data_IF_816255537857
#
_entry.id   IF_816255537857
#
_cell.length_a   1.000
_cell.length_b   1.000
_cell.length_c   1.000
_cell.angle_alpha   90.00
_cell.angle_beta   90.00
_cell.angle_gamma   90.00
#
_symmetry.space_group_name_H-M   'P 1'
#
loop_
_entity.id
_entity.type
_entity.pdbx_description
1 polymer ?
#
# COMPACT_ATOMS: atom_id res chain seq x y z
N UNK A 1 3.15 -1.14 1.67
CA UNK A 1 4.12 0.13 1.53
C UNK A 1 3.88 -0.29 0.16
N UNK A 2 4.44 0.61 -0.96
CA UNK A 2 4.17 0.83 -2.39
C UNK A 2 5.57 1.30 -2.53
N UNK A 3 5.93 0.74 -4.05
CA UNK A 3 7.10 1.17 -4.51
C UNK A 3 6.83 0.56 -5.94
N UNK A 4 7.72 1.48 -6.97
CA UNK A 4 7.93 1.15 -8.57
C UNK A 4 8.85 0.38 -8.47
N UNK A 5 8.72 -0.39 -9.52
CA UNK A 5 9.94 -0.95 -10.36
C UNK A 5 11.39 -0.53 -10.26
N UNK A 6 11.62 1.13 -10.59
CA UNK A 6 12.61 1.93 -10.40
C UNK A 6 12.87 2.07 -8.82
N UNK A 7 12.39 1.52 -8.43
CA UNK A 7 12.94 1.68 -7.06
C UNK A 7 12.24 3.23 -6.51
N UNK A 8 11.37 3.69 -6.21
CA UNK A 8 11.00 4.83 -5.80
C UNK A 8 9.68 4.34 -4.63
N UNK A 9 9.55 4.84 -3.83
CA UNK A 9 8.73 4.87 -2.43
C UNK A 9 7.84 5.76 -2.68
N UNK A 10 6.69 5.38 -2.27
CA UNK A 10 5.39 5.94 -2.05
C UNK A 10 5.65 5.97 -0.36
N UNK A 11 5.76 7.23 0.28
CA UNK A 11 5.40 7.22 1.85
C UNK A 11 4.86 6.30 2.48
N UNK A 12 4.73 5.44 3.35
CA UNK A 12 4.11 4.95 4.02
C UNK A 12 3.24 5.36 4.72
N UNK A 13 1.75 4.09 4.77
CA UNK A 13 0.48 4.54 5.43
C UNK A 13 0.97 3.84 6.66
N UNK A 14 0.71 4.03 7.77
CA UNK A 14 0.56 3.37 8.86
C UNK A 14 -1.33 3.39 9.55
N UNK A 15 -1.57 1.76 9.68
CA UNK A 15 -2.59 1.57 10.77
C UNK A 15 -2.11 1.44 11.81
N UNK A 16 -3.20 2.17 12.71
CA UNK A 16 -3.23 2.09 13.92
C UNK A 16 -4.57 1.76 14.75
N UNK A 17 -4.27 0.27 15.59
CA UNK A 17 -5.86 0.08 16.10
C UNK A 17 -6.36 0.78 17.21
N UNK A 18 -6.89 1.87 16.70
CA UNK A 18 -7.26 3.06 17.87
C UNK A 18 -8.36 3.72 16.70
N UNK A 19 -9.61 4.21 17.48
CA UNK A 19 -10.99 5.41 16.86
C UNK A 19 -10.27 6.53 17.28
N UNK A 20 -9.35 6.83 18.11
CA UNK A 20 -8.54 8.65 18.07
C UNK A 20 -7.53 8.58 17.61
N UNK A 21 -7.30 9.86 16.83
CA UNK A 21 -6.22 10.71 16.58
C UNK A 21 -5.21 10.38 17.50
N UNK A 22 -4.23 10.16 17.50
CA UNK A 22 -3.12 10.42 18.05
C UNK A 22 -1.41 10.65 17.65
N UNK A 23 -1.25 12.20 17.30
CA UNK A 23 -0.05 12.62 16.68
C UNK A 23 1.35 11.98 17.21
N UNK A 24 0.98 11.46 18.70
CA UNK A 24 2.77 11.17 19.33
C UNK A 24 3.09 9.90 18.16
N UNK A 25 2.06 8.86 17.96
CA UNK A 25 2.06 7.43 17.01
C UNK A 25 3.02 7.87 16.14
N UNK A 26 3.12 8.85 15.41
CA UNK A 26 3.82 9.15 14.26
C UNK A 26 4.71 10.26 14.71
N UNK A 27 5.09 10.09 15.62
CA UNK A 27 7.06 10.69 15.92
C UNK A 27 7.75 10.10 15.42
N UNK A 28 9.02 10.51 14.81
CA UNK A 28 10.09 10.07 14.18
C UNK A 28 9.43 8.69 12.40
N UNK A 29 8.36 8.82 12.26
CA UNK A 29 7.81 8.38 11.13
C UNK A 29 8.67 9.49 10.28
N UNK A 30 8.96 8.39 8.47
CA UNK A 30 9.46 8.58 7.98
C UNK A 30 8.68 9.69 6.99
N UNK A 31 9.88 10.55 6.38
CA UNK A 31 9.16 11.91 6.16
C UNK A 31 7.82 11.53 4.96
N UNK A 32 6.85 12.37 5.16
CA UNK A 32 5.72 12.18 4.37
C UNK A 32 4.31 11.21 4.50
N UNK A 33 5.15 10.31 5.82
CA UNK A 33 4.07 9.24 6.33
C UNK A 33 2.68 9.52 6.82
N UNK A 34 1.83 9.22 6.12
CA UNK A 34 0.28 9.00 7.25
C UNK A 34 0.02 8.00 7.86
N UNK A 35 -1.26 8.16 8.49
CA UNK A 35 -1.92 6.80 9.45
C UNK A 35 -3.37 6.87 9.09
N UNK A 36 -3.48 5.88 9.20
CA UNK A 36 -5.25 5.60 9.71
C UNK A 36 -5.43 5.18 10.98
N UNK A 37 -6.63 5.46 11.36
CA UNK A 37 -6.83 4.80 12.84
C UNK A 37 -8.27 4.16 12.93
N UNK A 38 -8.14 2.63 12.97
CA UNK A 38 -9.46 2.11 12.64
C UNK A 38 -9.37 1.00 14.02
N UNK A 39 -10.40 0.38 14.56
CA UNK A 39 -10.78 -0.70 15.70
C UNK A 39 -9.79 -2.07 15.46
N UNK A 40 -9.27 -2.00 14.15
CA UNK A 40 -8.87 -3.27 13.33
C UNK A 40 -7.00 -3.16 13.55
N UNK A 41 -6.69 -3.74 13.50
CA UNK A 41 -4.56 -3.88 13.39
C UNK A 41 -4.59 -4.25 11.67
N UNK A 42 -6.12 -4.22 10.72
CA UNK A 42 -5.91 -4.48 9.54
C UNK A 42 -6.36 -3.54 8.91
N UNK A 43 -5.94 -2.94 7.55
CA UNK A 43 -6.33 -2.22 6.61
C UNK A 43 -8.62 -2.93 6.30
N UNK A 44 -9.18 -2.17 6.19
CA UNK A 44 -10.12 -2.46 5.68
C UNK A 44 -10.29 -1.36 4.72
N UNK A 45 -11.63 -1.40 3.87
CA UNK A 45 -12.03 -0.86 2.38
C UNK A 45 -11.67 0.50 2.59
N UNK A 46 -12.59 1.23 3.58
CA UNK A 46 -12.11 2.57 3.98
C UNK A 46 -11.00 3.47 3.89
N UNK A 47 -10.16 2.55 4.50
CA UNK A 47 -8.44 3.05 4.96
C UNK A 47 -7.91 2.83 3.24
N UNK A 48 -8.37 1.69 2.68
CA UNK A 48 -7.54 1.80 1.67
C UNK A 48 -8.53 2.31 0.56
N UNK A 49 -9.18 2.88 0.05
CA UNK A 49 -9.78 3.92 -0.59
C UNK A 49 -8.90 5.50 0.02
N UNK A 50 -8.48 5.85 1.35
CA UNK A 50 -7.59 6.76 1.50
C UNK A 50 -6.44 6.49 1.12
N UNK A 51 -5.96 5.56 1.16
CA UNK A 51 -4.76 5.35 0.69
C UNK A 51 -4.59 5.25 -0.74
N UNK A 52 -5.60 4.46 -1.36
CA UNK A 52 -5.40 4.95 -3.13
C UNK A 52 -5.37 6.22 -3.38
N UNK A 53 -6.43 7.25 -2.70
CA UNK A 53 -6.43 8.52 -3.01
C UNK A 53 -4.90 9.00 -3.15
N UNK A 54 -4.37 9.06 -2.21
CA UNK A 54 -2.65 9.27 -1.53
C UNK A 54 -1.90 8.98 -2.85
N UNK A 55 -2.10 7.56 -2.84
CA UNK A 55 -1.69 6.71 -4.23
C UNK A 55 -1.48 7.96 -5.36
N UNK A 56 -2.48 8.03 -5.81
CA UNK A 56 -3.06 9.13 -7.02
C UNK A 56 -1.98 10.39 -7.29
N UNK A 57 -2.65 11.42 -6.05
CA UNK A 57 -1.83 12.16 -5.71
C UNK A 57 -0.14 12.17 -5.84
N UNK A 58 0.43 11.07 -5.35
CA UNK A 58 2.13 10.69 -5.63
C UNK A 58 2.18 10.42 -6.53
N UNK A 59 1.72 10.01 -7.40
CA UNK A 59 1.92 9.27 -8.60
C UNK A 59 1.28 10.00 -10.09
N UNK A 60 0.60 10.61 -9.92
CA UNK A 60 0.10 11.95 -10.74
C UNK A 60 -0.06 11.40 -12.16
N UNK A 61 -1.35 10.29 -11.97
CA UNK A 61 -0.96 9.53 -13.56
C UNK A 61 -1.61 10.01 -14.93
N UNK A 62 -1.03 10.29 -16.12
CA UNK A 62 -1.76 11.50 -17.06
C UNK A 62 -2.29 10.52 -17.94
N UNK A 63 -3.20 10.85 -19.19
CA UNK A 63 -4.01 10.01 -19.93
C UNK A 63 -2.55 9.31 -21.08
N UNK A 64 -0.95 10.22 -21.00
CA UNK A 64 -0.18 9.85 -21.97
C UNK A 64 0.87 9.00 -20.69
N UNK A 65 0.35 8.72 -19.55
CA UNK A 65 1.36 7.93 -18.60
C UNK A 65 0.83 7.23 -17.66
N UNK A 66 -0.42 6.37 -18.40
CA UNK A 66 -1.26 5.29 -17.76
C UNK A 66 -0.35 4.40 -16.58
N UNK A 67 -0.86 4.12 -15.39
CA UNK A 67 -0.24 3.23 -14.33
C UNK A 67 -0.53 2.12 -14.15
N UNK A 68 0.12 1.11 -13.85
CA UNK A 68 0.04 -0.16 -13.75
C UNK A 68 -0.14 -0.21 -11.94
N UNK A 69 -1.18 -0.57 -10.96
CA UNK A 69 -0.90 -1.38 -9.58
C UNK A 69 -1.19 -2.57 -9.67
N UNK A 70 -0.24 -3.11 -9.02
CA UNK A 70 -0.23 -4.78 -8.85
C UNK A 70 -0.56 -4.74 -6.88
N UNK A 71 -1.54 -5.14 -6.73
CA UNK A 71 -1.77 -5.81 -5.52
C UNK A 71 -2.13 -7.08 -5.32
N UNK A 72 -2.05 -7.37 -3.93
CA UNK A 72 -2.32 -8.91 -3.21
C UNK A 72 -3.68 -9.31 -3.16
N UNK A 73 -4.25 -10.37 -3.89
CA UNK A 73 -5.77 -10.51 -4.36
C UNK A 73 -6.58 -10.24 -3.37
N UNK A 74 -6.45 -9.84 -1.81
CA UNK A 74 -7.08 -9.84 -0.92
C UNK A 74 -8.17 -9.16 -1.07
N UNK A 75 -9.28 -9.17 -0.05
CA UNK A 75 -11.14 -8.99 -0.36
C UNK A 75 -11.04 -7.47 0.49
N UNK A 76 -9.84 -7.25 0.65
CA UNK A 76 -10.15 -5.69 0.98
C UNK A 76 -9.66 -4.50 -0.14
N UNK A 77 -8.89 -5.41 -1.17
CA UNK A 77 -8.34 -4.57 -2.31
C UNK A 77 -9.19 -4.93 -3.44
N UNK A 78 -9.98 -6.02 -3.55
CA UNK A 78 -10.92 -6.60 -4.89
C UNK A 78 -12.31 -6.15 -4.80
N UNK A 79 -12.99 -5.89 -3.48
CA UNK A 79 -14.26 -6.16 -3.44
C UNK A 79 -15.06 -4.08 -3.17
N UNK A 80 -14.29 -3.32 -4.31
CA UNK A 80 -14.80 -2.16 -3.84
C UNK A 80 -15.37 -1.44 -5.04
N UNK A 81 -16.32 -1.06 -5.66
CA UNK A 81 -17.45 -0.48 -6.62
C UNK A 81 -16.06 1.17 -6.93
N UNK A 82 -16.32 1.64 -5.72
CA UNK A 82 -15.74 3.18 -5.49
C UNK A 82 -13.93 3.40 -5.85
N UNK A 83 -13.14 2.25 -5.75
CA UNK A 83 -11.76 1.97 -6.01
C UNK A 83 -11.95 1.59 -7.17
N UNK A 84 -12.58 1.35 -8.30
CA UNK A 84 -12.83 -0.11 -9.08
C UNK A 84 -13.15 1.92 -10.31
N UNK A 85 -14.10 2.60 -9.89
CA UNK A 85 -14.24 3.65 -10.47
C UNK A 85 -13.45 4.81 -10.81
N UNK A 86 -12.90 5.16 -9.51
CA UNK A 86 -11.53 6.17 -9.02
C UNK A 86 -10.54 5.66 -10.27
N UNK A 87 -10.08 4.17 -10.08
CA UNK A 87 -8.65 3.82 -10.59
C UNK A 87 -9.35 3.93 -12.52
N UNK A 88 -10.46 4.07 -12.77
CA UNK A 88 -10.14 3.97 -14.24
C UNK A 88 -10.70 5.30 -14.44
N UNK A 89 -11.51 6.28 -13.83
CA UNK A 89 -11.46 7.59 -14.17
C UNK A 89 -10.15 8.33 -14.07
N UNK A 90 -8.79 8.02 -13.58
CA UNK A 90 -7.67 8.55 -13.30
C UNK A 90 -6.28 7.23 -14.06
N UNK A 91 -6.72 6.88 -15.37
CA UNK A 91 -5.95 6.00 -15.84
C UNK A 91 -4.93 4.69 -15.17
N UNK A 92 -5.48 4.53 -14.03
CA UNK A 92 -4.87 3.41 -12.99
C UNK A 92 -5.31 2.04 -13.50
N UNK A 93 -4.80 1.17 -13.66
CA UNK A 93 -5.16 -0.13 -13.88
C UNK A 93 -4.55 -1.33 -12.65
N UNK A 94 -5.56 -1.79 -12.34
CA UNK A 94 -5.33 -2.71 -11.10
C UNK A 94 -5.34 -4.41 -11.77
N UNK A 95 -4.44 -4.52 -11.20
CA UNK A 95 -4.21 -5.94 -11.61
C UNK A 95 -3.94 -6.71 -10.02
N UNK A 96 -4.79 -7.79 -9.43
CA UNK A 96 -4.61 -8.51 -8.72
C UNK A 96 -4.37 -10.11 -8.80
N UNK A 97 -3.09 -10.58 -7.82
CA UNK A 97 -2.89 -11.54 -7.64
C UNK A 97 -3.73 -12.78 -7.33
N UNK A 98 -3.81 -13.72 -7.81
CA UNK A 98 -4.96 -14.67 -7.07
C UNK A 98 -4.25 -15.54 -5.92
N UNK A 99 -5.74 -15.11 -4.92
CA UNK A 99 -5.23 -15.79 -3.62
C UNK A 99 -4.78 -17.59 -3.64
N UNK A 100 -3.91 -17.25 -2.51
CA UNK A 100 -3.21 -18.76 -2.59
C UNK A 100 -2.45 -19.51 -3.33
N UNK A 101 -1.84 -19.02 -4.11
CA UNK A 101 -0.85 -19.87 -5.08
C UNK A 101 0.57 -19.39 -4.04
N UNK A 102 1.28 -20.67 -3.97
CA UNK A 102 2.25 -20.86 -3.67
C UNK A 102 3.39 -20.05 -4.51
N UNK A 103 3.29 -19.37 -5.59
CA UNK A 103 3.88 -18.64 -6.09
C UNK A 103 3.90 -16.84 -5.41
N UNK A 104 3.02 -16.49 -4.80
CA UNK A 104 2.60 -15.31 -3.87
C UNK A 104 4.13 -14.98 -3.84
N UNK A 105 4.73 -15.64 -2.56
CA UNK A 105 5.90 -15.51 -2.31
C UNK A 105 7.46 -15.03 -3.05
N UNK A 106 6.78 -15.68 -4.28
CA UNK A 106 7.97 -16.05 -5.52
C UNK A 106 7.22 -15.02 -6.67
N UNK A 107 6.34 -14.55 -6.72
CA UNK A 107 5.78 -13.42 -7.97
C UNK A 107 5.47 -12.06 -7.49
N UNK A 108 5.47 -11.61 -6.30
CA UNK A 108 5.40 -10.46 -5.76
C UNK A 108 6.72 -10.28 -5.53
N UNK A 109 7.45 -8.88 -6.44
CA UNK A 109 8.62 -8.17 -6.59
C UNK A 109 8.67 -7.72 -4.99
N UNK A 110 8.05 -7.85 -4.33
CA UNK A 110 7.79 -6.48 -3.35
C UNK A 110 8.07 -7.76 -2.61
N UNK A 111 8.05 -8.94 -2.07
CA UNK A 111 7.96 -9.23 -0.77
C UNK A 111 9.61 -10.15 -1.08
N UNK A 112 10.35 -10.11 -2.18
CA UNK A 112 11.54 -11.09 -2.83
C UNK A 112 12.35 -9.38 -2.33
N UNK A 113 12.44 -8.44 -3.21
CA UNK A 113 13.05 -7.92 -3.30
C UNK A 113 13.19 -6.74 -2.30
N UNK A 114 12.16 -6.33 -1.43
CA UNK A 114 11.92 -4.99 -0.17
C UNK A 114 12.03 -5.46 1.01
N UNK A 115 10.97 -6.51 1.26
CA UNK A 115 10.28 -6.99 2.44
C UNK A 115 11.22 -7.99 2.84
N UNK A 116 11.97 -9.00 2.24
CA UNK A 116 13.00 -9.87 2.86
C UNK A 116 14.11 -9.23 3.17
N UNK A 117 14.73 -8.43 2.78
CA UNK A 117 15.90 -7.47 3.18
C UNK A 117 15.47 -6.65 4.38
N UNK A 118 14.56 -5.74 3.93
CA UNK A 118 13.68 -5.00 5.22
C UNK A 118 14.06 -5.56 6.43
N UNK A 119 13.44 -6.76 6.56
CA UNK A 119 13.10 -7.69 8.16
C UNK A 119 14.29 -8.19 8.23
N UNK A 120 15.76 -8.83 7.18
CA UNK A 120 16.69 -8.98 7.91
C UNK A 120 17.51 -7.55 8.67
N UNK A 121 17.65 -6.70 7.61
CA UNK A 121 18.15 -5.70 8.63
C UNK A 121 17.24 -4.85 10.10
N UNK A 122 16.15 -4.91 9.87
CA UNK A 122 15.56 -4.68 11.10
C UNK A 122 15.88 -5.69 11.96
N UNK A 123 15.56 -6.74 11.98
CA UNK A 123 16.42 -7.71 13.03
C UNK A 123 17.52 -7.29 13.95
N UNK A 124 18.45 -7.02 13.10
CA UNK A 124 20.02 -6.42 13.12
C UNK A 124 20.18 -5.31 14.21
N UNK A 125 18.92 -4.50 13.58
CA UNK A 125 19.03 -3.11 14.50
C UNK A 125 18.50 -2.98 15.77
N UNK A 126 17.69 -4.34 15.85
CA UNK A 126 17.46 -4.28 17.09
C UNK A 126 17.66 -5.84 18.16
N UNK A 127 19.22 -5.86 17.41
CA UNK A 127 20.00 -6.56 18.39
C UNK A 127 21.12 -6.11 19.17
#
# INVERSE_FOLDING_TARGET
MCMSASGNFMPPMFVFPRKQENSLLMNDAPPGSFACYNESEWINKESFVVWFKKFIEFSNPLPNKPLLLILDGHESHTKSLELIQLARDKNVTLVCCPPHTSATHHLQPQDVSFMCPLSTFYEQELR
#
